data_IF_597259534589
#
_entry.id   IF_597259534589
#
_cell.length_a   1.000
_cell.length_b   1.000
_cell.length_c   1.000
_cell.angle_alpha   90.00
_cell.angle_beta   90.00
_cell.angle_gamma   90.00
#
_symmetry.space_group_name_H-M   'P 1'
#
loop_
_entity.id
_entity.type
_entity.pdbx_description
1 polymer ?
#
# COMPACT_ATOMS: atom_id res chain seq x y z
N UNK A 1 17.26 -19.37 22.60
CA UNK A 1 18.00 -19.27 21.15
C UNK A 1 17.15 -19.39 20.06
N UNK A 2 16.81 -18.52 19.08
CA UNK A 2 16.08 -18.35 18.07
C UNK A 2 16.62 -19.62 16.58
N UNK A 3 16.16 -21.08 16.44
CA UNK A 3 16.61 -22.06 15.35
C UNK A 3 17.29 -21.22 14.42
N UNK A 4 18.32 -21.37 14.27
CA UNK A 4 18.91 -20.35 13.20
C UNK A 4 18.57 -21.47 11.42
N UNK A 5 17.60 -20.99 11.20
CA UNK A 5 17.35 -21.93 9.35
C UNK A 5 17.76 -21.48 8.59
N UNK A 6 18.38 -22.10 7.38
CA UNK A 6 19.35 -21.34 6.30
C UNK A 6 18.43 -20.70 5.31
N UNK A 7 17.19 -20.18 5.77
CA UNK A 7 16.07 -19.28 5.22
C UNK A 7 16.37 -17.67 5.85
N UNK A 8 17.08 -17.71 7.02
CA UNK A 8 17.15 -16.42 7.53
C UNK A 8 18.27 -15.24 7.58
N UNK A 9 18.13 -14.01 7.39
CA UNK A 9 18.97 -12.85 7.34
C UNK A 9 18.71 -12.11 8.06
N UNK A 10 19.67 -11.03 8.77
CA UNK A 10 19.60 -10.54 10.18
C UNK A 10 19.37 -9.31 9.59
N UNK A 11 18.61 -8.80 10.09
CA UNK A 11 18.20 -7.14 9.61
C UNK A 11 19.10 -6.06 10.78
N UNK A 12 19.47 -5.69 10.09
CA UNK A 12 20.27 -4.47 11.31
C UNK A 12 19.57 -3.22 11.43
N UNK A 13 18.81 -3.19 10.48
CA UNK A 13 17.96 -1.89 11.80
C UNK A 13 17.06 -2.19 12.60
N UNK A 14 16.55 -3.40 13.36
CA UNK A 14 15.80 -3.85 13.80
C UNK A 14 16.65 -4.84 14.71
N UNK A 15 17.41 -5.02 14.36
CA UNK A 15 18.61 -5.67 15.56
C UNK A 15 18.19 -7.12 15.84
N UNK A 16 17.18 -7.86 14.84
CA UNK A 16 16.92 -9.40 14.77
C UNK A 16 17.16 -10.08 13.71
N UNK A 17 16.87 -11.05 13.98
CA UNK A 17 16.75 -12.70 12.92
C UNK A 17 15.44 -12.76 11.85
N UNK A 18 15.19 -12.71 10.84
CA UNK A 18 14.22 -12.42 10.42
C UNK A 18 14.35 -13.31 9.03
N UNK A 19 13.29 -14.54 8.98
CA UNK A 19 13.36 -15.28 7.59
C UNK A 19 12.95 -14.61 6.57
N UNK A 20 13.47 -14.99 5.30
CA UNK A 20 13.31 -14.46 3.48
C UNK A 20 12.19 -14.07 3.24
N UNK A 21 11.32 -14.79 3.82
CA UNK A 21 9.52 -14.22 3.50
C UNK A 21 9.30 -13.45 3.91
N UNK A 22 9.97 -12.87 5.45
CA UNK A 22 9.68 -11.27 6.11
C UNK A 22 10.44 -10.24 5.29
N UNK A 23 10.07 -8.75 5.46
CA UNK A 23 10.71 -8.15 5.51
C UNK A 23 11.20 -6.52 6.04
N UNK A 24 11.69 -5.87 6.45
CA UNK A 24 11.72 -4.74 6.95
C UNK A 24 11.34 -3.29 6.08
N UNK A 25 10.32 -2.94 6.81
CA UNK A 25 9.57 -1.62 5.94
C UNK A 25 9.87 -0.46 6.37
N UNK A 26 10.49 0.41 5.84
CA UNK A 26 11.18 1.41 6.12
C UNK A 26 10.17 2.33 6.45
N UNK A 27 8.54 2.43 5.72
CA UNK A 27 7.66 3.02 6.02
C UNK A 27 6.76 2.94 7.43
N UNK A 28 7.31 2.00 7.77
CA UNK A 28 6.76 1.43 9.01
C UNK A 28 7.86 1.12 10.50
N UNK A 29 8.95 1.60 10.15
CA UNK A 29 9.90 1.65 10.70
C UNK A 29 9.89 -0.03 11.69
N UNK A 30 10.07 -0.81 11.03
CA UNK A 30 9.63 -1.94 11.76
C UNK A 30 9.71 -3.13 11.17
N UNK A 31 10.04 -4.54 11.28
CA UNK A 31 10.19 -5.75 10.44
C UNK A 31 8.57 -6.48 10.43
N UNK A 32 8.08 -6.67 9.58
CA UNK A 32 7.19 -7.42 8.82
C UNK A 32 7.10 -9.09 9.01
N UNK A 33 6.90 -9.27 9.99
CA UNK A 33 6.53 -10.65 10.54
C UNK A 33 5.16 -11.69 10.61
N UNK A 34 5.04 -12.55 10.96
CA UNK A 34 3.71 -13.56 10.36
C UNK A 34 2.54 -12.35 11.67
N UNK A 35 3.18 -12.43 12.40
CA UNK A 35 2.45 -11.63 13.73
C UNK A 35 1.61 -10.26 12.98
N UNK A 36 2.42 -9.36 12.72
CA UNK A 36 1.87 -8.34 12.37
C UNK A 36 1.64 -7.79 10.98
N UNK A 37 2.17 -9.03 10.34
CA UNK A 37 1.63 -9.02 8.76
C UNK A 37 -0.10 -8.32 8.59
N UNK A 38 -0.82 -8.65 8.95
CA UNK A 38 -1.91 -8.17 8.85
C UNK A 38 -2.28 -7.03 9.07
N UNK A 39 -2.12 -6.50 10.58
CA UNK A 39 -1.90 -4.77 10.48
C UNK A 39 -1.10 -4.29 9.39
N UNK A 40 -0.14 -4.64 9.05
CA UNK A 40 0.25 -4.05 8.00
C UNK A 40 0.02 -3.88 6.67
N UNK A 41 -0.91 -5.09 6.16
CA UNK A 41 -1.48 -5.43 4.87
C UNK A 41 -2.81 -4.37 4.77
N UNK A 42 -3.74 -4.20 6.03
CA UNK A 42 -4.90 -3.74 6.47
C UNK A 42 -4.17 -2.02 6.89
N UNK A 43 -3.57 -1.63 7.09
CA UNK A 43 -3.05 -0.25 6.67
C UNK A 43 -2.63 -0.01 5.79
N UNK A 44 -1.97 -0.60 4.50
CA UNK A 44 -1.75 -0.45 3.44
C UNK A 44 -2.90 -0.38 2.64
N UNK A 45 -3.93 -1.20 2.83
CA UNK A 45 -5.11 -0.89 2.17
C UNK A 45 -5.82 0.08 2.69
N UNK A 46 -5.86 1.08 4.02
CA UNK A 46 -6.79 1.93 4.40
C UNK A 46 -5.85 3.04 3.72
N UNK A 47 -4.14 3.15 3.44
CA UNK A 47 -3.66 4.32 2.89
C UNK A 47 -4.29 4.24 1.52
N UNK A 48 -4.42 3.36 0.74
CA UNK A 48 -4.95 3.16 -0.45
C UNK A 48 -6.11 3.73 -0.53
N UNK A 49 -7.11 3.47 0.10
CA UNK A 49 -8.17 3.75 0.01
C UNK A 49 -8.50 5.54 0.11
N UNK A 50 -7.53 5.93 1.88
CA UNK A 50 -7.67 7.30 2.08
C UNK A 50 -6.81 8.08 1.04
N UNK A 51 -5.77 8.04 0.37
CA UNK A 51 -5.28 8.74 -0.74
C UNK A 51 -5.98 8.46 -2.31
N UNK A 52 -6.48 7.53 -2.66
CA UNK A 52 -7.49 7.58 -3.70
C UNK A 52 -8.67 8.42 -3.18
N UNK A 53 -9.44 8.41 -2.64
CA UNK A 53 -10.43 9.23 -1.99
C UNK A 53 -10.14 10.77 -2.09
N UNK A 54 -8.90 10.84 -0.82
CA UNK A 54 -8.73 12.20 -0.92
C UNK A 54 -8.10 13.33 -2.24
N UNK A 55 -7.12 12.36 -2.89
CA UNK A 55 -6.84 12.54 -4.39
C UNK A 55 -8.07 13.29 -4.90
N UNK A 56 -9.25 12.20 -5.25
CA UNK A 56 -10.39 12.16 -6.18
C UNK A 56 -11.24 13.17 -5.84
N UNK A 57 -11.28 13.71 -4.56
CA UNK A 57 -12.37 14.81 -4.04
C UNK A 57 -11.42 16.39 -4.09
N UNK A 58 -10.24 15.69 -3.49
CA UNK A 58 -9.20 17.25 -3.75
C UNK A 58 -9.21 18.01 -5.77
N UNK A 59 -8.90 17.21 -6.42
CA UNK A 59 -9.19 17.11 -7.53
C UNK A 59 -10.09 17.59 -8.20
N UNK A 60 -11.57 17.16 -8.01
CA UNK A 60 -13.12 17.80 -8.14
C UNK A 60 -12.76 18.74 -7.47
N UNK A 61 -12.47 18.98 -6.31
CA UNK A 61 -13.04 20.20 -5.57
C UNK A 61 -12.20 21.78 -6.63
N UNK A 62 -10.52 21.16 -6.86
CA UNK A 62 -10.27 22.57 -7.13
C UNK A 62 -9.80 22.86 -8.77
N UNK A 63 -10.38 21.27 -9.50
CA UNK A 63 -10.88 21.84 -11.01
C UNK A 63 -12.33 21.56 -11.08
N UNK A 64 -12.54 21.93 -12.54
CA UNK A 64 -14.29 22.06 -12.61
C UNK A 64 -14.41 20.45 -12.55
N UNK A 65 -15.56 20.16 -11.77
CA UNK A 65 -15.64 18.53 -11.74
C UNK A 65 -16.91 18.31 -12.82
N UNK A 66 -16.76 16.74 -13.36
CA UNK A 66 -17.82 16.50 -14.52
C UNK A 66 -18.11 14.88 -13.54
N UNK A 67 -19.70 14.75 -13.84
CA UNK A 67 -20.38 13.12 -13.56
C UNK A 67 -20.20 12.17 -14.77
N UNK A 68 -19.30 11.11 -14.11
CA UNK A 68 -18.95 10.31 -14.94
C UNK A 68 -20.48 9.21 -14.69
N UNK A 69 -21.05 8.43 -15.17
CA UNK A 69 -22.12 7.74 -15.48
C UNK A 69 -22.82 8.27 -13.46
N UNK A 70 -22.85 9.32 -13.62
CA UNK A 70 -24.41 10.28 -12.31
C UNK A 70 -23.65 9.46 -11.29
N UNK A 71 -22.61 8.92 -11.01
CA UNK A 71 -21.84 8.34 -9.23
C UNK A 71 -20.44 9.13 -9.52
N UNK A 72 -20.07 9.32 -10.28
CA UNK A 72 -18.22 9.36 -10.31
C UNK A 72 -18.09 10.51 -10.36
N UNK A 73 -17.54 11.72 -9.40
CA UNK A 73 -16.67 12.88 -9.84
C UNK A 73 -15.11 12.87 -10.29
N UNK A 74 -14.83 13.28 -11.51
CA UNK A 74 -14.06 13.31 -12.12
C UNK A 74 -13.32 14.80 -12.37
N UNK A 75 -11.65 14.98 -12.75
CA UNK A 75 -11.59 16.37 -12.76
C UNK A 75 -11.85 16.43 -14.31
N UNK A 76 -12.21 17.78 -14.86
CA UNK A 76 -12.00 17.90 -16.16
C UNK A 76 -11.27 18.91 -16.75
N UNK A 77 -11.12 20.12 -16.05
CA UNK A 77 -10.07 20.90 -16.62
C UNK A 77 -9.81 21.89 -15.13
N UNK A 78 -8.38 22.21 -15.41
CA UNK A 78 -7.68 23.11 -14.15
C UNK A 78 -6.81 23.87 -14.40
N UNK A 79 -7.45 24.72 -15.56
CA UNK A 79 -7.08 25.74 -16.07
C UNK A 79 -6.59 27.08 -15.11
N UNK A 80 -7.57 27.33 -14.06
CA UNK A 80 -7.36 28.41 -13.06
C UNK A 80 -6.79 27.79 -11.82
N UNK A 81 -6.11 26.55 -11.79
CA UNK A 81 -5.85 26.55 -10.10
C UNK A 81 -4.27 26.99 -9.74
N UNK A 82 -3.43 27.47 -10.55
CA UNK A 82 -2.57 28.69 -10.55
C UNK A 82 -3.12 29.88 -10.34
N UNK A 83 -4.21 30.63 -10.32
CA UNK A 83 -4.68 31.63 -10.16
C UNK A 83 -4.42 31.80 -8.91
N UNK A 84 -4.43 31.04 -7.60
CA UNK A 84 -4.53 30.95 -6.37
C UNK A 84 -2.84 30.25 -5.54
N UNK A 85 -2.51 30.98 -4.74
CA UNK A 85 -1.61 30.42 -4.12
C UNK A 85 -2.10 28.96 -3.48
N UNK A 86 -3.47 29.38 -2.85
CA UNK A 86 -4.16 27.69 -1.77
C UNK A 86 -4.59 27.16 -2.52
N UNK A 87 -5.24 27.30 -4.10
CA UNK A 87 -5.52 26.31 -5.24
C UNK A 87 -4.33 25.85 -5.61
N UNK A 88 -3.45 26.34 -5.83
CA UNK A 88 -1.95 25.95 -6.60
C UNK A 88 -0.95 24.55 -5.58
N UNK A 89 -0.77 25.06 -4.66
CA UNK A 89 -0.74 24.36 -3.12
C UNK A 89 -1.27 22.76 -3.33
N UNK A 90 -2.30 23.36 -3.28
CA UNK A 90 -3.38 21.99 -3.09
C UNK A 90 -3.72 20.65 -4.44
N UNK A 91 -3.90 22.10 -5.74
CA UNK A 91 -3.54 20.86 -6.82
C UNK A 91 -1.83 19.59 -6.82
N UNK A 92 -0.91 20.91 -6.37
CA UNK A 92 0.28 20.13 -6.16
C UNK A 92 0.18 19.04 -5.32
N UNK A 93 0.13 19.24 -3.96
CA UNK A 93 -0.50 17.93 -2.97
C UNK A 93 -1.43 17.34 -3.42
N UNK A 94 -2.27 17.40 -4.25
CA UNK A 94 -3.01 16.09 -5.26
C UNK A 94 -2.02 15.54 -5.93
N UNK A 95 -0.87 15.89 -6.63
CA UNK A 95 -0.54 15.53 -7.70
C UNK A 95 0.51 14.15 -7.22
N UNK A 96 0.92 14.87 -5.90
CA UNK A 96 2.55 13.81 -5.08
C UNK A 96 1.44 12.88 -4.09
N UNK A 97 -0.34 13.22 -4.05
CA UNK A 97 -0.91 12.24 -3.70
C UNK A 97 -1.19 10.85 -4.89
N UNK A 98 -1.28 10.92 -5.70
CA UNK A 98 -1.32 10.32 -7.02
C UNK A 98 0.01 9.38 -7.07
N UNK A 99 0.93 10.27 -6.74
CA UNK A 99 2.19 9.53 -7.61
C UNK A 99 2.01 8.40 -6.05
N UNK A 100 2.01 8.76 -4.73
CA UNK A 100 2.28 7.81 -3.69
C UNK A 100 1.31 6.98 -3.97
N UNK A 101 0.15 6.98 -4.40
CA UNK A 101 -1.06 6.06 -4.19
C UNK A 101 -0.14 5.39 -5.47
N UNK A 102 0.08 5.66 -6.63
CA UNK A 102 0.99 4.29 -7.81
C UNK A 102 1.73 3.66 -7.21
N UNK A 103 2.62 3.77 -5.84
CA UNK A 103 3.97 3.34 -5.08
C UNK A 103 2.84 2.29 -4.49
N UNK A 104 1.73 2.55 -3.65
CA UNK A 104 0.72 2.09 -2.69
C UNK A 104 0.13 0.72 -3.32
N UNK A 105 -0.32 1.24 -4.70
CA UNK A 105 -0.67 0.11 -5.73
C UNK A 105 -0.32 -0.94 -6.43
N UNK A 106 1.47 -0.55 -6.19
CA UNK A 106 2.37 -1.67 -6.62
C UNK A 106 2.39 -2.68 -5.78
N UNK A 107 2.77 -1.71 -3.94
CA UNK A 107 3.32 -2.61 -2.94
C UNK A 107 2.05 -3.69 -2.96
N UNK A 108 0.74 -3.00 -3.39
CA UNK A 108 -0.84 -4.25 -3.05
C UNK A 108 -0.49 -5.16 -4.16
N UNK A 109 0.13 -4.64 -5.35
CA UNK A 109 -0.20 -5.87 -6.21
C UNK A 109 0.61 -6.94 -6.04
N UNK A 110 2.30 -6.67 -5.50
CA UNK A 110 3.28 -7.62 -5.10
C UNK A 110 2.95 -8.44 -4.38
N UNK A 111 1.92 -7.66 -3.14
CA UNK A 111 1.16 -8.72 -1.95
C UNK A 111 0.15 -10.00 -2.50
N UNK A 112 -0.35 -9.27 -3.55
CA UNK A 112 -1.44 -9.99 -4.05
C UNK A 112 -0.98 -11.22 -4.95
N UNK A 113 -0.08 -10.95 -5.76
CA UNK A 113 0.85 -12.24 -6.53
C UNK A 113 2.28 -12.78 -5.88
N UNK A 114 2.47 -11.96 -4.81
CA UNK A 114 3.83 -12.83 -4.67
C UNK A 114 3.55 -13.41 -3.03
N UNK A 115 2.95 -12.72 -2.82
CA UNK A 115 3.23 -13.00 -1.14
C UNK A 115 2.09 -14.23 -0.77
N UNK A 116 0.69 -13.49 -1.54
CA UNK A 116 -0.51 -14.91 -0.90
C UNK A 116 -0.17 -16.20 -1.18
N UNK A 117 0.28 -16.44 -2.63
CA UNK A 117 0.73 -17.82 -2.69
C UNK A 117 1.72 -18.71 -2.10
N UNK A 118 2.57 -17.88 -1.39
CA UNK A 118 3.57 -18.29 -0.95
C UNK A 118 3.13 -18.53 0.49
N UNK A 119 2.34 -17.83 1.46
CA UNK A 119 1.46 -17.72 2.05
C UNK A 119 0.20 -19.10 2.78
N UNK A 120 -0.23 -19.58 1.02
CA UNK A 120 -1.12 -20.06 1.33
C UNK A 120 -0.55 -21.75 0.35
N UNK A 121 0.37 -21.70 0.00
CA UNK A 121 1.08 -22.73 -0.26
C UNK A 121 1.39 -24.09 0.37
N UNK A 122 2.08 -23.30 1.76
CA UNK A 122 2.15 -24.39 2.90
C UNK A 122 0.81 -25.01 3.72
N UNK A 123 -0.21 -24.12 3.71
CA UNK A 123 -1.12 -24.15 4.44
C UNK A 123 -2.11 -24.89 4.10
N UNK A 124 -2.23 -24.85 2.40
CA UNK A 124 -3.30 -25.56 1.35
C UNK A 124 -2.31 -27.15 1.53
N UNK A 125 -1.06 -27.33 1.34
CA UNK A 125 -0.74 -28.69 1.44
C UNK A 125 -0.91 -29.26 2.76
N UNK A 126 -1.27 -28.75 4.24
CA UNK A 126 -1.59 -29.11 5.11
C UNK A 126 -3.17 -29.67 5.07
N UNK A 127 -4.25 -28.81 4.49
CA UNK A 127 -5.08 -29.00 4.41
C UNK A 127 -5.48 -30.38 3.07
N UNK A 128 -4.83 -30.43 2.27
CA UNK A 128 -4.97 -31.50 1.56
C UNK A 128 -4.60 -32.94 1.62
N UNK A 129 -3.19 -32.66 3.13
CA UNK A 129 -2.89 -33.77 3.32
C UNK A 129 -2.70 -33.55 4.88
N UNK A 130 -4.16 -34.03 5.43
CA UNK A 130 -4.19 -33.84 7.60
C UNK A 130 -3.56 -34.93 7.65
N UNK A 131 -3.49 -36.25 6.89
CA UNK A 131 -2.48 -37.25 7.57
C UNK A 131 -1.31 -37.45 7.57
N UNK A 132 -0.12 -36.70 7.35
CA UNK A 132 0.85 -36.80 7.68
C UNK A 132 1.63 -35.84 8.83
#
# INVERSE_FOLDING_TARGET
SPVLTSDSHYCQVCQIEVNDRFFHSIWWNCCILRQNYIYFYVGQLFAFSTILYGTNLGLTTICQPFLLYGIILLPKDCQDVYFEFQLAISFVCCIYGLGYLCVVTLILIRHLFVFIPKYMAPQWKKLVNPTV
#
